data_IF_937706997429
#
_entry.id   IF_937706997429
#
_cell.length_a   1.000
_cell.length_b   1.000
_cell.length_c   1.000
_cell.angle_alpha   90.00
_cell.angle_beta   90.00
_cell.angle_gamma   90.00
#
_symmetry.space_group_name_H-M   'P 1'
#
loop_
_entity.id
_entity.type
_entity.pdbx_description
1 polymer ?
#
# COMPACT_ATOMS: atom_id res chain seq x y z
N UNK A 1 -19.92 15.69 -9.73
CA UNK A 1 -18.89 15.67 -9.68
C UNK A 1 -18.45 13.84 -9.07
N UNK A 2 -17.37 13.82 -10.51
CA UNK A 2 -17.39 12.50 -10.47
C UNK A 2 -16.90 11.53 -9.79
N UNK A 3 -17.65 10.42 -9.57
CA UNK A 3 -17.63 9.15 -9.19
C UNK A 3 -15.84 8.37 -9.32
N UNK A 4 -15.23 9.19 -9.20
CA UNK A 4 -13.95 7.89 -9.80
C UNK A 4 -13.25 7.22 -8.64
N UNK A 5 -13.75 5.76 -8.97
CA UNK A 5 -13.35 4.84 -8.76
C UNK A 5 -11.63 4.75 -7.74
N UNK A 6 -12.25 4.54 -6.63
CA UNK A 6 -11.02 3.65 -5.93
C UNK A 6 -9.70 3.44 -6.25
N UNK A 7 -8.96 4.50 -6.67
CA UNK A 7 -7.55 4.32 -7.10
C UNK A 7 -7.18 4.46 -5.68
N UNK A 8 -5.99 3.63 -5.60
CA UNK A 8 -5.17 3.79 -4.05
C UNK A 8 -3.96 4.68 -4.83
N UNK A 9 -3.32 5.55 -3.72
CA UNK A 9 -2.03 6.28 -3.76
C UNK A 9 -0.92 5.07 -3.48
N UNK A 10 0.57 5.03 -4.08
CA UNK A 10 1.44 4.47 -3.51
C UNK A 10 1.57 5.40 -1.98
N UNK A 11 1.59 4.28 -0.92
CA UNK A 11 2.34 5.05 0.42
C UNK A 11 3.94 5.54 0.68
N UNK A 12 4.48 4.98 -0.52
CA UNK A 12 5.97 6.02 -0.74
C UNK A 12 6.09 6.92 -1.68
N UNK A 13 5.85 6.93 -2.37
CA UNK A 13 5.55 8.04 -3.40
C UNK A 13 4.52 8.84 -4.17
N UNK A 14 3.48 8.20 -3.44
CA UNK A 14 2.07 9.10 -3.91
C UNK A 14 1.19 9.36 -4.90
N UNK A 15 2.15 8.49 -5.88
CA UNK A 15 1.50 8.49 -7.68
C UNK A 15 0.15 7.21 -6.81
N UNK A 16 -0.78 7.50 -8.29
CA UNK A 16 -1.85 7.21 -8.63
C UNK A 16 -1.65 5.86 -9.17
N UNK A 17 -1.35 4.50 -8.76
CA UNK A 17 -1.16 3.17 -9.79
C UNK A 17 -2.66 3.16 -9.86
N UNK A 18 -2.54 3.42 -11.55
CA UNK A 18 -4.09 3.56 -12.13
C UNK A 18 -4.11 1.89 -12.05
N UNK A 19 -3.81 0.80 -12.07
CA UNK A 19 -4.36 -0.54 -12.21
C UNK A 19 -4.10 -1.55 -10.78
N UNK A 20 -2.59 -1.47 -10.36
CA UNK A 20 -1.88 -2.50 -9.73
C UNK A 20 -1.15 -2.53 -8.78
N UNK A 21 -1.56 -1.60 -7.29
CA UNK A 21 -0.87 -1.38 -6.48
C UNK A 21 -0.91 -3.11 -5.39
N UNK A 22 0.40 -3.06 -5.35
CA UNK A 22 0.74 -4.24 -4.58
C UNK A 22 0.16 -3.88 -2.91
N UNK A 23 -0.03 -4.37 -2.00
CA UNK A 23 -0.91 -4.71 -1.42
C UNK A 23 0.07 -5.33 0.16
N UNK A 24 0.76 -4.98 1.04
CA UNK A 24 1.52 -5.18 2.01
C UNK A 24 0.42 -6.69 2.43
N UNK A 25 1.65 -7.94 2.04
CA UNK A 25 0.39 -9.38 2.47
C UNK A 25 0.40 -9.56 3.93
N UNK A 26 1.66 -8.60 4.90
CA UNK A 26 0.86 -8.80 6.07
C UNK A 26 -0.51 -8.26 6.78
N UNK A 27 -0.10 -6.63 6.77
CA UNK A 27 -1.08 -5.97 7.26
C UNK A 27 -2.51 -5.75 6.08
N UNK A 28 -2.34 -6.07 5.01
CA UNK A 28 -3.32 -5.76 3.67
C UNK A 28 -3.82 -4.60 3.34
N UNK A 29 -3.08 -3.42 4.28
CA UNK A 29 -3.45 -2.02 4.49
C UNK A 29 -3.05 -1.12 3.34
N UNK A 30 -1.49 -1.25 3.49
CA UNK A 30 -0.40 -0.50 3.03
C UNK A 30 -0.40 -1.02 1.75
N UNK A 31 -0.27 0.17 0.79
CA UNK A 31 -0.60 0.21 -0.77
C UNK A 31 0.81 0.69 -0.88
N UNK A 32 0.99 0.15 -2.43
CA UNK A 32 2.51 0.41 -2.84
C UNK A 32 2.62 0.08 -4.45
N UNK A 33 2.86 0.76 -5.16
CA UNK A 33 3.45 0.75 -6.72
C UNK A 33 4.17 -0.44 -7.00
N UNK A 34 5.27 -0.67 -6.49
CA UNK A 34 6.24 -1.65 -6.39
C UNK A 34 7.05 -1.85 -5.42
N UNK A 35 7.45 -3.13 -5.34
CA UNK A 35 7.93 -3.69 -4.33
C UNK A 35 9.48 -3.05 -3.91
N UNK A 36 9.96 -2.49 -4.80
CA UNK A 36 11.07 -1.16 -4.27
C UNK A 36 10.15 -0.16 -3.34
N UNK A 37 9.07 0.62 -3.36
CA UNK A 37 8.02 1.38 -2.63
C UNK A 37 8.40 0.68 -1.15
N UNK A 38 7.72 -0.59 -1.56
CA UNK A 38 7.38 -1.32 -0.04
C UNK A 38 8.69 -1.10 0.68
N UNK A 39 9.92 -1.64 0.17
CA UNK A 39 10.80 -1.95 0.82
C UNK A 39 11.43 -0.25 1.47
N UNK A 40 11.54 0.45 0.50
CA UNK A 40 11.99 1.88 1.25
C UNK A 40 10.71 2.50 2.42
N UNK A 41 9.48 1.96 2.25
CA UNK A 41 8.37 2.57 3.15
C UNK A 41 8.73 1.38 4.55
N UNK A 42 9.18 0.04 4.51
CA UNK A 42 8.98 -1.06 5.10
C UNK A 42 9.83 -0.62 6.51
N UNK A 43 10.94 -0.05 5.98
CA UNK A 43 11.55 0.73 7.63
C UNK A 43 10.22 1.08 8.89
N UNK A 44 10.07 1.97 8.37
CA UNK A 44 8.81 3.09 8.80
C UNK A 44 7.07 2.19 8.73
N UNK A 45 6.98 1.36 7.92
CA UNK A 45 6.14 0.37 7.94
C UNK A 45 6.20 -0.51 8.77
N UNK A 46 6.82 -1.19 8.99
CA UNK A 46 6.72 -2.65 9.81
C UNK A 46 6.66 -2.14 11.18
N UNK A 47 6.48 -1.18 11.75
CA UNK A 47 6.21 -0.91 13.39
C UNK A 47 4.48 -0.50 13.13
N UNK A 48 4.04 -0.45 12.28
CA UNK A 48 2.60 -0.26 12.37
C UNK A 48 2.06 -1.26 11.37
N UNK A 49 2.65 -1.78 11.58
CA UNK A 49 2.61 -3.47 10.63
C UNK A 49 1.69 -4.60 11.40
N UNK A 50 0.62 -4.27 11.36
CA UNK A 50 -0.43 -5.08 12.30
C UNK A 50 -0.73 -5.97 11.32
N UNK A 51 -0.16 -7.79 11.36
CA UNK A 51 -0.61 -8.54 10.44
C UNK A 51 -1.81 -9.05 10.88
N UNK A 52 -3.04 -8.48 10.17
CA UNK A 52 -4.30 -8.91 9.96
C UNK A 52 -4.56 -10.27 9.77
N UNK A 53 -3.89 -11.24 10.64
CA UNK A 53 -4.26 -12.55 10.43
C UNK A 53 -5.48 -12.87 11.58
N UNK A 54 -6.56 -12.80 11.19
CA UNK A 54 -7.62 -13.71 12.05
C UNK A 54 -7.16 -14.81 12.48
N UNK A 55 -6.43 -15.56 13.32
CA UNK A 55 -6.64 -16.82 13.52
C UNK A 55 -7.99 -17.27 13.55
#
# INVERSE_FOLDING_TARGET
IARDARRGNCMTCGKDAQSDLKVCSGCKVAKYCSKQCQKEDWKNHKKECTITGRN
#
